data_IF_653318467777
#
_entry.id   IF_653318467777
#
_cell.length_a   1.000
_cell.length_b   1.000
_cell.length_c   1.000
_cell.angle_alpha   90.00
_cell.angle_beta   90.00
_cell.angle_gamma   90.00
#
_symmetry.space_group_name_H-M   'P 1'
#
loop_
_entity.id
_entity.type
_entity.pdbx_description
1 polymer ?
#
# COMPACT_ATOMS: atom_id res chain seq x y z
N UNK A 1 25.64 -3.57 -11.32
CA UNK A 1 25.90 -3.33 -10.01
C UNK A 1 24.46 -3.78 -9.23
N UNK A 2 23.76 -4.88 -8.97
CA UNK A 2 22.62 -5.08 -8.49
C UNK A 2 22.89 -5.56 -6.95
N UNK A 3 21.33 -5.58 -6.37
CA UNK A 3 21.21 -5.93 -4.67
C UNK A 3 21.26 -7.52 -4.83
N UNK A 4 22.29 -8.07 -4.04
CA UNK A 4 21.79 -9.95 -4.28
C UNK A 4 19.96 -9.95 -3.65
N UNK A 5 19.89 -8.96 -2.06
CA UNK A 5 18.36 -8.82 -1.58
C UNK A 5 18.21 -8.32 -2.13
N UNK A 6 17.67 -8.05 -3.74
CA UNK A 6 16.69 -7.41 -4.19
C UNK A 6 15.62 -8.03 -4.01
N UNK A 7 15.34 -9.56 -4.69
CA UNK A 7 14.43 -9.89 -4.86
C UNK A 7 13.51 -10.55 -3.18
N UNK A 8 14.33 -9.97 -1.93
CA UNK A 8 13.90 -10.50 -0.73
C UNK A 8 13.35 -9.03 -0.32
N UNK A 9 13.71 -8.30 -0.70
CA UNK A 9 13.73 -6.96 -0.10
C UNK A 9 11.96 -6.51 -0.96
N UNK A 10 12.07 -6.87 -1.91
CA UNK A 10 10.86 -6.45 -2.74
C UNK A 10 9.12 -7.52 -2.28
N UNK A 11 9.78 -8.40 -1.91
CA UNK A 11 8.83 -9.76 -1.56
C UNK A 11 8.34 -9.07 0.25
N UNK A 12 9.23 -8.79 1.06
CA UNK A 12 8.90 -8.08 2.57
C UNK A 12 8.31 -6.85 2.17
N UNK A 13 8.92 -5.77 1.37
CA UNK A 13 8.25 -4.57 0.97
C UNK A 13 6.71 -4.71 0.32
N UNK A 14 5.96 -5.88 -0.19
CA UNK A 14 5.25 -5.57 -1.20
C UNK A 14 4.27 -6.32 0.60
N UNK A 15 4.46 -7.26 0.90
CA UNK A 15 3.82 -8.14 2.37
C UNK A 15 3.59 -7.28 3.48
N UNK A 16 4.37 -6.25 3.66
CA UNK A 16 4.47 -5.56 4.78
C UNK A 16 3.28 -4.01 4.15
N UNK A 17 3.24 -3.46 2.53
CA UNK A 17 2.64 -2.52 2.55
C UNK A 17 0.70 -3.27 2.21
N UNK A 18 0.67 -4.57 2.18
CA UNK A 18 -0.09 -5.02 2.21
C UNK A 18 -0.86 -5.72 3.38
N UNK A 19 -0.22 -5.60 4.22
CA UNK A 19 -0.64 -6.15 5.72
C UNK A 19 -0.84 -4.83 6.00
N UNK A 20 -0.43 -3.65 5.80
CA UNK A 20 -0.80 -2.36 6.36
C UNK A 20 -1.92 -1.50 6.03
N UNK A 21 -2.10 -1.88 4.30
CA UNK A 21 -3.32 -0.87 3.69
C UNK A 21 -4.18 -2.07 4.04
N UNK A 22 -4.30 -3.71 4.09
CA UNK A 22 -5.82 -3.71 4.57
C UNK A 22 -6.86 -3.16 5.39
N UNK A 23 -6.08 -3.16 6.85
CA UNK A 23 -6.36 -2.85 8.25
C UNK A 23 -6.54 -1.80 8.69
N UNK A 24 -5.38 -0.41 7.78
CA UNK A 24 -5.10 1.27 7.85
C UNK A 24 -5.30 2.18 6.87
N UNK A 25 -5.83 3.03 7.06
CA UNK A 25 -5.60 3.96 6.11
C UNK A 25 -4.76 5.06 6.98
N UNK A 26 -3.82 5.09 6.25
CA UNK A 26 -2.94 5.99 6.99
C UNK A 26 -2.62 7.00 6.45
N UNK A 27 -2.45 8.14 7.48
CA UNK A 27 -2.69 9.71 6.62
C UNK A 27 -1.35 10.39 7.64
N UNK A 28 -1.04 11.22 6.73
CA UNK A 28 0.18 12.17 7.16
C UNK A 28 -0.17 13.14 8.56
N UNK A 29 0.21 12.87 9.24
CA UNK A 29 0.33 14.20 10.44
C UNK A 29 0.87 15.68 9.96
N UNK A 30 -0.72 16.35 9.86
CA UNK A 30 -0.68 17.97 9.51
C UNK A 30 0.32 19.15 10.05
N UNK A 31 1.52 19.15 9.22
CA UNK A 31 2.45 20.19 9.48
C UNK A 31 3.49 19.43 9.77
N UNK A 32 3.58 18.28 10.05
CA UNK A 32 4.83 17.17 10.40
C UNK A 32 5.78 17.61 9.13
N UNK A 33 7.14 17.32 9.19
CA UNK A 33 8.16 18.11 8.22
C UNK A 33 8.42 16.59 7.54
N UNK A 34 7.85 16.63 6.34
CA UNK A 34 9.11 15.54 5.40
C UNK A 34 10.06 16.15 4.81
N UNK A 35 11.37 15.99 5.83
CA UNK A 35 12.29 16.62 4.60
C UNK A 35 13.65 15.03 5.07
N UNK A 36 14.40 15.37 3.97
CA UNK A 36 15.51 14.51 3.03
C UNK A 36 16.51 13.93 4.29
N UNK A 37 16.80 13.25 4.56
CA UNK A 37 18.75 12.81 5.41
C UNK A 37 19.08 11.87 4.42
N UNK A 38 20.06 12.20 3.51
CA UNK A 38 20.55 11.74 2.55
C UNK A 38 21.81 10.84 3.59
N UNK A 39 22.40 9.58 3.69
CA UNK A 39 23.14 9.23 4.18
C UNK A 39 23.63 7.61 3.18
N UNK A 40 23.61 6.73 4.02
CA UNK A 40 24.25 5.33 2.83
C UNK A 40 22.80 5.04 2.22
N UNK A 41 21.84 5.04 3.10
CA UNK A 41 20.54 5.27 2.36
C UNK A 41 20.00 6.42 2.57
N UNK A 42 18.42 6.34 1.48
CA UNK A 42 17.77 7.72 1.98
C UNK A 42 16.68 7.25 2.89
N UNK A 43 16.67 8.37 3.79
CA UNK A 43 15.75 8.14 5.14
C UNK A 43 14.94 9.73 5.81
N UNK A 44 13.79 9.68 6.03
CA UNK A 44 13.38 10.97 6.79
C UNK A 44 14.14 11.43 7.78
N UNK A 45 14.52 12.71 7.92
CA UNK A 45 15.30 13.61 8.74
C UNK A 45 14.22 13.43 10.23
N UNK A 46 13.18 13.67 9.90
CA UNK A 46 12.52 13.56 11.15
C UNK A 46 11.51 12.61 11.64
N UNK A 47 11.58 11.53 10.89
CA UNK A 47 10.59 10.35 10.61
C UNK A 47 9.42 10.81 9.84
N UNK A 48 8.61 9.52 9.78
CA UNK A 48 7.18 10.08 8.84
C UNK A 48 6.10 9.76 9.83
N UNK A 49 5.35 10.83 10.44
CA UNK A 49 4.55 10.36 11.49
C UNK A 49 2.76 10.25 10.80
N UNK A 50 2.32 9.67 11.28
CA UNK A 50 0.63 8.84 10.22
C UNK A 50 0.02 8.55 11.46
N UNK A 51 -1.08 9.32 11.37
CA UNK A 51 -2.45 9.22 11.94
C UNK A 51 -2.98 8.21 11.17
N UNK A 52 -3.47 6.43 12.10
CA UNK A 52 -4.16 5.30 11.61
C UNK A 52 -5.15 5.37 11.87
N UNK A 53 -6.13 5.38 10.83
CA UNK A 53 -7.81 5.06 10.97
C UNK A 53 -8.12 3.88 10.71
N UNK A 54 -8.66 2.88 11.27
CA UNK A 54 -9.06 1.71 10.58
C UNK A 54 -9.49 1.36 8.84
N UNK A 55 -9.24 1.09 8.52
CA UNK A 55 -9.97 0.92 7.06
C UNK A 55 -11.38 -0.50 7.54
N UNK A 56 -12.21 0.55 6.94
CA UNK A 56 -13.64 -0.30 6.90
C UNK A 56 -13.87 -1.19 6.42
N UNK A 57 -13.80 -2.68 6.59
CA UNK A 57 -13.80 -3.41 5.29
C UNK A 57 -14.66 -3.09 4.34
N UNK A 58 -13.94 -3.02 3.14
CA UNK A 58 -14.87 -2.94 1.82
C UNK A 58 -15.81 -3.83 1.68
N UNK A 59 -16.99 -3.43 1.02
CA UNK A 59 -18.28 -4.72 0.88
C UNK A 59 -17.79 -5.52 0.68
N UNK A 60 -18.03 -7.02 0.97
CA UNK A 60 -17.67 -8.41 -0.07
C UNK A 60 -18.69 -7.96 -1.32
N UNK A 61 -17.82 -8.13 -2.56
CA UNK A 61 -18.38 -7.88 -4.00
C UNK A 61 -19.38 -9.34 -3.80
N UNK A 62 -20.21 -8.94 -3.39
CA UNK A 62 -21.41 -10.20 -3.15
C UNK A 62 -21.62 -10.93 -4.84
N UNK A 63 -21.81 -11.87 -5.09
CA UNK A 63 -21.41 -12.99 -6.42
C UNK A 63 -22.50 -12.66 -7.48
N UNK A 64 -23.60 -11.53 -7.04
CA UNK A 64 -24.45 -11.12 -7.65
C UNK A 64 -23.92 -9.89 -9.36
N UNK A 65 -22.73 -9.59 -8.69
CA UNK A 65 -21.91 -8.66 -9.98
C UNK A 65 -21.18 -9.44 -11.03
N UNK A 66 -21.15 -10.63 -11.05
CA UNK A 66 -20.35 -11.39 -12.14
C UNK A 66 -20.82 -11.78 -12.79
N UNK A 67 -22.24 -12.20 -12.90
CA UNK A 67 -23.19 -12.60 -13.59
C UNK A 67 -23.27 -11.32 -14.79
N UNK A 68 -23.80 -10.28 -14.55
CA UNK A 68 -23.55 -9.10 -15.65
C UNK A 68 -22.04 -9.04 -16.45
N UNK A 69 -20.93 -8.86 -15.83
CA UNK A 69 -19.50 -8.81 -16.41
C UNK A 69 -19.33 -9.92 -17.49
N UNK A 70 -19.70 -11.41 -17.27
CA UNK A 70 -19.17 -12.32 -18.15
C UNK A 70 -20.43 -12.06 -19.29
N UNK A 71 -21.41 -11.43 -19.67
CA UNK A 71 -22.43 -11.47 -21.07
C UNK A 71 -21.85 -10.40 -22.21
N UNK A 72 -21.50 -9.31 -21.33
CA UNK A 72 -20.91 -8.04 -22.16
C UNK A 72 -19.49 -8.54 -22.75
N UNK A 73 -18.59 -9.89 -22.57
CA UNK A 73 -17.85 -10.04 -22.80
C UNK A 73 -17.63 -10.89 -24.58
N UNK A 74 -18.92 -11.89 -24.79
CA UNK A 74 -19.17 -13.03 -25.29
C UNK A 74 -20.02 -12.27 -26.49
N UNK A 75 -20.78 -11.31 -27.06
CA UNK A 75 -21.21 -10.35 -27.36
C UNK A 75 -20.36 -8.98 -28.08
N UNK A 76 -19.03 -9.72 -28.62
CA UNK A 76 -18.40 -8.46 -29.57
C UNK A 76 -17.37 -9.10 -30.49
#
# INVERSE_FOLDING_TARGET
>A
RRCIGEGFAWMEGILLIATLARAWCLRHVPDHPVALQPAITLRPKHGLLMTLEKRSKQPEITDEQKSHTHAQLVAG
#
